data_IF_469379289012
#
_entry.id   IF_469379289012
#
_cell.length_a   1.000
_cell.length_b   1.000
_cell.length_c   1.000
_cell.angle_alpha   90.00
_cell.angle_beta   90.00
_cell.angle_gamma   90.00
#
_symmetry.space_group_name_H-M   'P 1'
#
loop_
_entity.id
_entity.type
_entity.pdbx_description
1 polymer ?
#
# COMPACT_ATOMS: atom_id res chain seq x y z
N UNK A 1 -60.46 -54.41 46.32
CA UNK A 1 -59.96 -55.00 47.95
C UNK A 1 -58.32 -54.93 47.88
N UNK A 2 -57.95 -54.47 49.07
CA UNK A 2 -56.75 -54.65 49.48
C UNK A 2 -55.80 -53.14 48.93
N UNK A 3 -55.88 -52.68 49.63
CA UNK A 3 -55.03 -52.19 50.96
C UNK A 3 -53.40 -52.43 50.65
N UNK A 4 -52.55 -51.49 50.67
CA UNK A 4 -51.57 -51.59 52.25
C UNK A 4 -50.69 -49.57 52.05
N UNK A 5 -50.77 -49.42 53.20
CA UNK A 5 -50.16 -48.47 53.30
C UNK A 5 -48.31 -48.34 53.69
N UNK A 6 -47.57 -47.42 53.78
CA UNK A 6 -47.06 -46.81 54.75
C UNK A 6 -45.56 -46.17 54.26
N UNK A 7 -45.78 -44.56 54.82
CA UNK A 7 -44.70 -44.22 55.17
C UNK A 7 -43.08 -43.90 54.70
N UNK A 8 -42.68 -43.03 54.57
CA UNK A 8 -41.71 -42.21 55.57
C UNK A 8 -40.93 -40.88 54.46
N UNK A 9 -40.94 -39.79 55.78
CA UNK A 9 -40.83 -38.49 55.87
C UNK A 9 -39.47 -38.08 55.33
N UNK A 10 -39.23 -36.81 54.50
CA UNK A 10 -38.54 -35.95 55.20
C UNK A 10 -36.91 -35.69 54.19
N UNK A 11 -36.25 -35.03 53.56
CA UNK A 11 -35.49 -33.71 53.64
C UNK A 11 -35.26 -32.94 52.87
N UNK A 12 -35.98 -31.83 53.06
CA UNK A 12 -35.29 -30.20 52.24
C UNK A 12 -34.19 -30.06 52.79
N UNK A 13 -33.20 -30.09 51.35
CA UNK A 13 -32.07 -29.25 51.42
C UNK A 13 -32.43 -28.19 50.47
N UNK A 14 -32.42 -27.06 50.97
CA UNK A 14 -31.86 -25.32 50.44
C UNK A 14 -30.15 -25.63 49.79
N UNK A 15 -30.58 -25.28 48.29
CA UNK A 15 -29.21 -25.28 47.56
C UNK A 15 -29.48 -23.63 47.32
N UNK A 16 -28.71 -23.07 48.09
CA UNK A 16 -28.84 -21.36 47.37
C UNK A 16 -27.36 -21.53 46.06
N UNK A 17 -28.03 -20.76 45.40
CA UNK A 17 -26.97 -20.49 43.76
C UNK A 17 -26.02 -19.19 44.23
N UNK A 18 -24.95 -19.77 45.09
CA UNK A 18 -23.87 -18.58 44.84
C UNK A 18 -23.20 -18.78 43.79
N UNK A 19 -23.56 -17.46 42.91
CA UNK A 19 -23.05 -16.51 41.93
C UNK A 19 -21.14 -16.29 42.05
N UNK A 20 -20.60 -16.94 41.47
CA UNK A 20 -19.05 -16.37 41.74
C UNK A 20 -18.42 -16.31 40.37
N UNK A 21 -18.02 -14.76 40.82
CA UNK A 21 -17.63 -13.57 39.86
C UNK A 21 -15.88 -14.36 39.63
N UNK A 22 -15.30 -14.51 38.61
CA UNK A 22 -14.18 -15.37 38.19
C UNK A 22 -13.28 -13.95 38.45
N UNK A 23 -12.31 -13.91 39.38
CA UNK A 23 -11.26 -13.11 39.05
C UNK A 23 -10.34 -13.70 38.42
N UNK A 24 -9.56 -12.75 37.34
CA UNK A 24 -8.35 -13.33 36.39
C UNK A 24 -7.07 -13.07 37.53
N UNK A 25 -6.25 -13.64 37.63
CA UNK A 25 -5.60 -13.60 38.96
C UNK A 25 -3.88 -13.53 37.79
N UNK A 26 -3.14 -12.40 37.78
CA UNK A 26 -1.81 -11.96 37.61
C UNK A 26 -0.70 -12.80 37.62
N UNK A 27 0.50 -12.95 36.66
CA UNK A 27 1.53 -13.74 36.61
C UNK A 27 2.01 -15.13 36.44
N UNK A 28 2.70 -14.98 35.41
CA UNK A 28 4.55 -16.04 35.10
C UNK A 28 4.63 -17.20 36.24
N UNK A 29 4.61 -18.16 35.36
CA UNK A 29 5.77 -18.60 35.29
C UNK A 29 5.92 -20.25 34.04
N UNK A 30 6.99 -20.16 33.03
CA UNK A 30 7.52 -21.16 32.29
C UNK A 30 7.29 -22.34 32.15
N UNK A 31 7.63 -22.94 30.81
CA UNK A 31 8.37 -23.93 30.02
C UNK A 31 6.84 -25.03 29.71
N UNK A 32 7.36 -24.70 28.40
CA UNK A 32 6.64 -26.23 27.19
C UNK A 32 5.33 -25.81 27.13
N UNK A 33 5.03 -24.65 26.02
CA UNK A 33 4.27 -24.84 25.13
C UNK A 33 4.67 -24.76 23.14
N UNK A 34 5.51 -24.86 22.58
CA UNK A 34 5.85 -24.96 21.35
C UNK A 34 4.67 -24.03 20.74
N UNK A 35 4.72 -22.45 21.15
CA UNK A 35 4.09 -21.43 19.96
C UNK A 35 5.06 -21.02 19.23
N UNK A 36 4.88 -21.41 18.19
CA UNK A 36 6.10 -21.75 16.61
C UNK A 36 6.67 -20.36 16.57
N UNK A 37 7.81 -20.35 16.72
CA UNK A 37 9.01 -19.22 16.37
C UNK A 37 8.95 -19.09 15.05
N UNK A 38 8.16 -19.02 14.70
CA UNK A 38 7.65 -18.07 12.81
C UNK A 38 7.42 -17.30 13.26
N UNK A 39 8.60 -16.50 14.01
CA UNK A 39 9.02 -15.05 13.72
C UNK A 39 8.23 -14.02 12.98
N UNK A 40 7.49 -13.61 13.36
CA UNK A 40 7.11 -12.52 12.43
C UNK A 40 7.85 -11.64 11.09
N UNK A 41 8.44 -12.10 10.36
CA UNK A 41 9.62 -11.76 9.44
C UNK A 41 8.66 -10.43 9.06
N UNK A 42 8.91 -9.06 9.07
CA UNK A 42 8.52 -7.74 8.87
C UNK A 42 8.35 -8.32 7.27
N UNK A 43 6.90 -8.06 6.81
CA UNK A 43 6.48 -7.92 6.03
C UNK A 43 7.18 -6.63 5.28
N UNK A 44 7.73 -7.03 4.18
CA UNK A 44 8.46 -5.98 3.38
C UNK A 44 6.61 -4.99 3.29
N UNK A 45 6.92 -4.02 3.54
CA UNK A 45 6.04 -2.60 3.50
C UNK A 45 5.83 -2.29 2.26
N UNK A 46 4.24 -2.75 1.32
CA UNK A 46 4.54 -2.84 -0.23
C UNK A 46 4.02 -1.30 -0.52
N UNK A 47 5.43 -0.87 -0.98
CA UNK A 47 5.69 0.44 -1.51
C UNK A 47 5.73 0.45 -3.82
N UNK A 48 5.16 1.24 -4.03
CA UNK A 48 4.98 1.30 -5.42
C UNK A 48 4.28 2.57 -6.22
N UNK A 49 3.37 2.37 -7.33
CA UNK A 49 2.55 3.69 -7.81
C UNK A 49 1.72 2.41 -8.66
N UNK A 50 0.30 2.86 -8.85
CA UNK A 50 -0.65 3.00 -9.89
C UNK A 50 -0.68 3.49 -10.89
N UNK A 51 -0.62 2.97 -12.39
CA UNK A 51 -0.62 3.99 -13.25
C UNK A 51 -2.24 3.16 -14.02
N UNK A 52 -3.28 4.47 -14.32
CA UNK A 52 -3.81 4.49 -14.80
C UNK A 52 -4.48 4.97 -16.24
N UNK A 53 -4.98 4.59 -17.51
CA UNK A 53 -5.39 4.94 -18.93
C UNK A 53 -6.51 6.20 -18.45
N UNK A 54 -7.18 6.64 -17.18
CA UNK A 54 -8.30 7.48 -17.02
C UNK A 54 -7.89 8.21 -16.07
N UNK A 55 -8.85 9.48 -16.23
CA UNK A 55 -8.30 10.52 -15.52
C UNK A 55 -9.09 10.04 -13.85
N UNK A 56 -8.67 10.34 -12.93
CA UNK A 56 -9.44 9.74 -11.43
C UNK A 56 -9.19 8.48 -11.04
N UNK A 57 -8.21 7.78 -11.68
CA UNK A 57 -7.74 6.58 -11.37
C UNK A 57 -8.63 5.77 -11.98
N UNK A 58 -8.96 5.65 -13.22
CA UNK A 58 -10.10 5.05 -14.37
C UNK A 58 -9.77 4.32 -15.10
N UNK A 59 -10.54 3.56 -15.69
CA UNK A 59 -9.98 2.73 -17.08
C UNK A 59 -8.98 1.80 -16.76
N UNK A 60 -7.89 1.26 -17.66
CA UNK A 60 -7.00 -0.07 -17.41
C UNK A 60 -5.96 0.85 -16.48
N UNK A 61 -5.93 0.02 -15.49
CA UNK A 61 -4.68 0.62 -14.17
C UNK A 61 -3.74 -0.64 -14.33
N UNK A 62 -2.79 -0.04 -14.16
CA UNK A 62 -1.25 -1.08 -13.66
C UNK A 62 -0.28 -0.61 -12.52
N UNK A 63 -0.13 -1.74 -11.48
CA UNK A 63 0.38 -1.51 -10.51
C UNK A 63 1.83 -1.97 -10.29
N UNK A 64 2.94 -1.09 -10.40
CA UNK A 64 4.14 -1.57 -9.91
C UNK A 64 4.49 -1.41 -8.53
N UNK A 65 5.43 -2.63 -7.89
CA UNK A 65 5.33 -2.47 -6.56
C UNK A 65 6.57 -3.32 -6.05
N UNK A 66 7.04 -3.15 -5.17
CA UNK A 66 8.05 -3.87 -4.42
C UNK A 66 7.92 -5.44 -4.34
N UNK A 67 6.85 -5.75 -4.05
CA UNK A 67 6.35 -7.25 -3.56
C UNK A 67 5.93 -7.81 -5.08
N UNK A 68 5.16 -7.38 -5.53
CA UNK A 68 4.36 -7.86 -7.14
C UNK A 68 4.77 -8.12 -8.56
N UNK A 69 5.54 -7.02 -8.98
CA UNK A 69 6.66 -6.34 -9.61
C UNK A 69 8.39 -6.47 -8.94
N UNK A 70 8.68 -6.51 -8.41
CA UNK A 70 9.94 -6.71 -7.94
C UNK A 70 10.84 -5.56 -7.67
N UNK A 71 9.57 -3.96 -7.89
CA UNK A 71 9.79 -2.30 -8.09
C UNK A 71 11.45 -2.44 -7.47
N UNK A 72 12.28 -1.93 -8.04
CA UNK A 72 13.41 -1.41 -6.55
C UNK A 72 13.61 -0.25 -6.54
N UNK A 73 13.79 0.47 -5.39
CA UNK A 73 13.78 2.12 -5.22
C UNK A 73 14.74 2.34 -6.37
N UNK A 74 14.35 3.60 -6.89
CA UNK A 74 15.86 4.30 -7.60
C UNK A 74 15.83 3.51 -9.18
N UNK A 75 15.20 2.27 -9.70
CA UNK A 75 15.51 1.59 -10.54
C UNK A 75 14.08 2.69 -11.52
N UNK A 76 14.63 2.41 -12.56
CA UNK A 76 13.89 3.11 -13.63
C UNK A 76 13.60 2.06 -14.55
N UNK A 77 11.85 2.18 -14.58
CA UNK A 77 10.73 1.25 -15.26
C UNK A 77 10.48 2.05 -16.22
N UNK A 78 10.98 1.30 -17.78
CA UNK A 78 9.59 1.46 -19.01
C UNK A 78 8.82 0.59 -19.13
N UNK A 79 7.59 1.81 -19.46
CA UNK A 79 6.66 0.99 -19.70
C UNK A 79 6.35 0.27 -21.02
N UNK A 80 5.54 -0.56 -21.18
CA UNK A 80 5.17 -1.32 -21.93
C UNK A 80 4.36 -0.88 -22.96
N UNK A 81 4.04 -1.38 -23.99
CA UNK A 81 2.96 -0.95 -24.96
C UNK A 81 1.26 -1.05 -24.83
N UNK A 82 0.66 -1.97 -23.28
CA UNK A 82 -0.22 -1.43 -22.80
C UNK A 82 -0.74 -0.04 -22.42
N UNK A 83 0.39 0.00 -21.54
CA UNK A 83 0.37 1.71 -20.86
C UNK A 83 0.61 2.82 -21.26
N UNK A 84 2.14 2.50 -21.48
CA UNK A 84 3.25 3.60 -22.50
C UNK A 84 1.91 4.46 -23.45
N UNK A 85 2.86 5.92 -22.95
CA UNK A 85 1.87 7.03 -23.61
C UNK A 85 0.37 6.92 -23.90
N UNK A 86 -0.24 6.27 -22.29
CA UNK A 86 -1.85 5.84 -22.13
C UNK A 86 -2.03 7.06 -21.02
N UNK A 87 -1.10 6.81 -20.21
CA UNK A 87 -1.35 7.24 -18.39
C UNK A 87 -2.15 8.54 -18.87
N UNK A 88 -3.10 8.55 -17.89
CA UNK A 88 -4.01 9.98 -17.29
C UNK A 88 -4.15 10.40 -15.95
N UNK A 89 -3.43 9.29 -15.30
CA UNK A 89 -3.45 9.31 -13.54
C UNK A 89 -2.60 8.25 -12.75
N UNK A 90 -1.91 9.04 -12.17
CA UNK A 90 -1.21 8.10 -11.55
C UNK A 90 -0.83 8.03 -9.60
N UNK A 91 -1.24 7.14 -8.82
CA UNK A 91 -1.01 7.42 -7.96
C UNK A 91 -0.02 6.49 -6.77
N UNK A 92 0.97 7.10 -6.48
CA UNK A 92 2.14 6.38 -5.55
C UNK A 92 1.44 5.60 -4.56
N UNK A 93 1.74 4.74 -3.53
CA UNK A 93 1.52 4.61 -2.13
C UNK A 93 2.79 3.86 -1.64
N UNK A 94 2.13 3.61 -0.13
CA UNK A 94 3.52 3.42 0.65
C UNK A 94 2.61 2.47 1.92
N UNK A 95 3.28 1.96 2.87
CA UNK A 95 3.11 1.37 3.59
C UNK A 95 1.90 2.39 4.88
N UNK A 96 2.04 3.47 4.90
CA UNK A 96 1.45 4.04 5.93
C UNK A 96 1.23 5.53 5.66
N UNK A 97 0.38 6.54 5.79
CA UNK A 97 -0.06 7.81 5.52
C UNK A 97 1.34 8.70 6.10
N UNK A 98 2.20 8.46 6.99
CA UNK A 98 2.60 9.57 8.35
C UNK A 98 3.85 8.77 8.35
N UNK A 99 4.83 7.99 7.77
CA UNK A 99 6.24 7.54 7.90
C UNK A 99 6.49 6.97 6.29
N UNK A 100 7.26 7.94 5.60
CA UNK A 100 8.56 7.59 5.28
C UNK A 100 7.73 7.10 3.36
N UNK A 101 6.71 7.83 2.90
CA UNK A 101 6.36 7.22 1.44
C UNK A 101 7.30 6.80 0.32
N UNK A 102 6.19 6.20 -0.72
CA UNK A 102 7.09 6.27 -1.82
C UNK A 102 6.91 7.70 -2.70
N UNK A 103 8.05 7.86 -3.25
CA UNK A 103 7.61 9.65 -3.91
C UNK A 103 8.38 8.47 -5.53
N UNK A 104 7.71 9.01 -6.46
CA UNK A 104 7.62 8.56 -7.95
C UNK A 104 7.90 9.66 -8.99
N UNK A 105 8.85 9.62 -9.93
CA UNK A 105 8.92 10.46 -10.84
C UNK A 105 8.38 9.54 -12.15
N UNK A 106 8.23 10.82 -12.98
CA UNK A 106 7.28 10.27 -14.43
C UNK A 106 8.05 10.75 -15.79
N UNK A 107 8.35 10.42 -16.49
CA UNK A 107 9.18 11.07 -17.60
C UNK A 107 8.40 11.02 -19.28
N UNK A 108 8.08 11.90 -19.23
CA UNK A 108 7.59 11.60 -21.22
C UNK A 108 8.72 11.24 -22.05
N UNK A 109 9.36 10.78 -21.95
CA UNK A 109 10.91 9.82 -22.28
C UNK A 109 10.91 8.53 -22.21
N UNK A 110 11.52 7.83 -22.80
CA UNK A 110 12.09 6.31 -22.56
C UNK A 110 13.57 6.30 -21.93
N UNK A 111 13.54 5.16 -21.06
CA UNK A 111 14.75 5.95 -20.00
C UNK A 111 14.81 6.32 -18.59
N UNK A 112 14.08 7.14 -18.27
CA UNK A 112 13.82 7.76 -16.85
C UNK A 112 15.00 9.14 -17.47
N UNK A 113 14.80 9.66 -18.44
CA UNK A 113 15.87 10.74 -19.00
C UNK A 113 14.81 11.86 -19.46
N UNK A 114 15.85 12.52 -18.72
CA UNK A 114 15.32 14.52 -19.21
C UNK A 114 16.11 14.68 -19.89
N UNK A 115 16.19 14.94 -21.41
CA UNK A 115 16.85 15.42 -22.79
C UNK A 115 16.63 16.59 -22.62
N UNK A 116 15.61 17.43 -22.12
CA UNK A 116 15.54 19.28 -22.16
C UNK A 116 17.42 19.86 -22.07
N UNK A 117 17.55 19.01 -21.12
CA UNK A 117 19.12 19.89 -20.85
C UNK A 117 19.85 19.29 -22.31
N UNK A 118 19.65 19.03 -23.06
CA UNK A 118 20.48 18.89 -24.22
C UNK A 118 20.17 19.22 -25.31
N UNK A 119 18.78 19.17 -25.46
CA UNK A 119 18.18 19.72 -26.73
C UNK A 119 16.40 20.19 -25.94
N UNK A 120 16.85 21.65 -26.60
CA UNK A 120 15.62 22.60 -25.98
C UNK A 120 14.18 22.35 -26.61
N UNK A 121 14.59 21.49 -28.22
CA UNK A 121 13.58 21.11 -28.80
C UNK A 121 12.97 19.35 -28.33
N UNK A 122 13.60 18.91 -27.53
CA UNK A 122 13.44 17.63 -27.21
C UNK A 122 11.88 17.26 -26.20
N UNK A 123 11.25 16.46 -26.50
CA UNK A 123 10.36 16.31 -25.75
C UNK A 123 10.70 16.46 -24.06
N UNK A 124 10.56 17.42 -23.54
CA UNK A 124 11.10 18.02 -22.19
C UNK A 124 10.36 17.16 -20.88
N UNK A 125 10.80 17.12 -19.90
CA UNK A 125 10.28 16.96 -18.33
C UNK A 125 10.05 15.78 -17.92
N UNK A 126 9.80 16.25 -16.70
CA UNK A 126 9.25 14.70 -15.64
C UNK A 126 8.42 15.61 -14.50
N UNK A 127 7.93 14.75 -13.89
CA UNK A 127 6.89 15.45 -12.72
C UNK A 127 6.99 14.09 -11.86
N UNK A 128 7.61 15.14 -10.52
CA UNK A 128 7.52 13.95 -9.23
C UNK A 128 6.24 14.17 -8.65
N UNK A 129 5.82 13.33 -7.90
CA UNK A 129 4.55 13.18 -7.00
C UNK A 129 4.73 12.52 -5.63
N UNK A 130 4.54 13.10 -4.72
CA UNK A 130 4.82 12.37 -3.24
C UNK A 130 3.31 11.65 -2.69
N UNK A 131 3.39 10.47 -1.96
CA UNK A 131 2.41 9.07 -1.69
C UNK A 131 1.01 9.69 -1.35
N UNK A 132 0.82 11.53 -1.20
CA UNK A 132 -0.54 11.69 -1.04
C UNK A 132 -1.33 12.27 -2.19
N UNK A 133 -0.81 12.71 -3.01
CA UNK A 133 -1.60 13.27 -3.80
C UNK A 133 -1.65 12.86 -5.23
N UNK A 134 -0.76 12.21 -5.60
CA UNK A 134 -0.93 11.14 -7.02
C UNK A 134 -0.95 12.79 -8.11
N UNK A 135 -1.42 12.24 -8.92
CA UNK A 135 -2.01 13.08 -10.09
C UNK A 135 -3.52 12.31 -10.66
N UNK A 136 -4.86 13.20 -10.01
CA UNK A 136 -5.68 12.15 -10.65
C UNK A 136 -6.22 12.98 -11.75
N UNK A 137 -5.78 13.80 -12.69
CA UNK A 137 -5.96 15.00 -13.47
C UNK A 137 -4.35 14.98 -13.96
N UNK A 138 -3.72 14.30 -15.12
CA UNK A 138 -2.75 14.46 -15.58
C UNK A 138 -2.89 15.90 -16.86
N UNK A 139 -3.77 16.17 -16.94
CA UNK A 139 -4.52 17.06 -18.32
C UNK A 139 -3.94 18.29 -17.78
N UNK A 140 -4.21 18.63 -16.33
CA UNK A 140 -3.91 19.76 -15.64
C UNK A 140 -2.20 19.98 -15.35
N UNK A 141 -1.43 18.85 -15.47
CA UNK A 141 -0.05 18.43 -14.88
C UNK A 141 1.24 18.93 -16.17
N UNK A 142 1.50 20.01 -15.86
CA UNK A 142 2.90 20.35 -16.62
C UNK A 142 4.33 19.31 -16.39
N UNK A 143 4.80 19.47 -17.68
CA UNK A 143 5.95 18.19 -16.91
C UNK A 143 7.15 19.39 -16.42
N UNK A 144 8.11 19.16 -15.74
CA UNK A 144 8.65 20.37 -14.84
C UNK A 144 10.06 19.54 -14.90
N UNK A 145 11.33 20.17 -15.06
CA UNK A 145 12.90 20.07 -14.91
C UNK A 145 13.24 21.33 -14.34
N UNK A 146 14.37 20.91 -13.16
CA UNK A 146 14.59 22.10 -12.42
C UNK A 146 14.65 22.85 -12.27
N UNK A 147 13.44 24.15 -11.94
CA UNK A 147 13.13 25.06 -11.79
C UNK A 147 12.77 25.95 -12.62
N UNK A 148 12.22 25.17 -14.35
CA UNK A 148 11.81 25.54 -15.37
C UNK A 148 10.38 24.71 -15.77
N UNK A 149 9.64 25.51 -16.26
CA UNK A 149 8.67 24.77 -17.03
C UNK A 149 9.18 24.57 -18.47
N UNK A 150 8.02 23.41 -18.87
CA UNK A 150 8.58 22.55 -19.99
C UNK A 150 7.28 23.08 -21.14
N UNK A 151 7.39 24.11 -21.87
CA UNK A 151 6.23 25.05 -22.67
C UNK A 151 6.36 23.91 -23.97
N UNK A 152 7.46 23.25 -24.57
CA UNK A 152 7.10 22.25 -25.46
C UNK A 152 6.65 21.09 -25.42
N UNK A 153 6.49 20.52 -24.06
CA UNK A 153 6.49 18.95 -23.34
C UNK A 153 4.68 18.91 -23.48
N UNK A 154 3.69 20.17 -23.05
CA UNK A 154 2.92 20.50 -22.99
C UNK A 154 2.03 19.33 -21.92
N UNK A 155 0.89 19.38 -21.30
CA UNK A 155 0.52 18.71 -20.36
C UNK A 155 0.58 16.98 -20.38
N UNK A 156 0.85 16.30 -19.06
CA UNK A 156 1.61 15.31 -19.04
C UNK A 156 0.28 14.01 -19.60
N UNK A 157 -0.79 14.28 -19.45
CA UNK A 157 -1.57 13.55 -20.43
C UNK A 157 -0.89 12.88 -21.40
N UNK A 158 -1.79 11.38 -21.06
CA UNK A 158 -0.99 10.21 -22.65
C UNK A 158 0.74 10.74 -22.93
N UNK A 159 1.33 10.90 -22.13
CA UNK A 159 2.97 11.07 -22.37
C UNK A 159 3.72 10.32 -21.71
N UNK A 160 3.40 9.93 -20.63
CA UNK A 160 4.50 8.92 -19.76
C UNK A 160 4.69 7.76 -20.46
N UNK A 161 6.23 7.76 -20.70
CA UNK A 161 6.59 6.62 -21.37
C UNK A 161 7.72 5.40 -20.24
N UNK A 162 8.02 6.33 -19.25
CA UNK A 162 9.17 5.66 -18.00
C UNK A 162 8.90 6.57 -16.84
N UNK A 163 9.10 5.29 -15.44
CA UNK A 163 8.83 6.19 -14.13
C UNK A 163 10.46 5.55 -13.39
N UNK A 164 10.44 6.22 -11.94
CA UNK A 164 11.49 5.68 -11.09
C UNK A 164 10.87 6.09 -10.01
N UNK A 165 10.53 5.08 -9.10
CA UNK A 165 9.99 5.85 -7.36
C UNK A 165 10.87 5.32 -6.38
N UNK A 166 11.17 6.31 -5.44
CA UNK A 166 11.91 5.91 -4.38
C UNK A 166 11.29 5.58 -2.97
N UNK A 167 11.95 4.88 -2.52
CA UNK A 167 11.48 4.50 -1.00
C UNK A 167 12.46 4.24 -0.53
N UNK A 168 12.38 3.93 1.00
CA UNK A 168 13.40 3.99 1.85
C UNK A 168 13.65 2.41 2.37
N UNK A 169 14.68 1.85 1.70
CA UNK A 169 15.19 0.66 2.13
C UNK A 169 15.07 0.64 3.50
N UNK A 170 14.00 -0.11 4.18
CA UNK A 170 14.39 -0.59 5.94
C UNK A 170 15.75 -1.59 5.03
N UNK A 171 16.60 -1.72 5.76
CA UNK A 171 17.88 -2.36 5.95
C UNK A 171 17.44 -3.62 6.99
N UNK A 172 17.66 -4.76 6.38
CA UNK A 172 17.24 -5.93 6.94
C UNK A 172 17.68 -5.99 8.54
#
# INVERSE_FOLDING_TARGET
>A
MQLITLFSRLLLANVNIAIAAVVLPSTVNDTTTSVGLRALLPRDDEHGTTLCTDINFGGYCQTFSNTRSGLKSSACIRLDDSIRGKVSSVKPFGPNEKTKGTYCRYFVNDHCLDFSLMDPKAPCGSRETSEFAGFSDLKSIEPSWFHAECDQGGKMDKKIQSFWCWFPYRKP
#
